data_IF_625719857192
#
_entry.id   IF_625719857192
#
_cell.length_a   1.000
_cell.length_b   1.000
_cell.length_c   1.000
_cell.angle_alpha   90.00
_cell.angle_beta   90.00
_cell.angle_gamma   90.00
#
_symmetry.space_group_name_H-M   'P 1'
#
loop_
_entity.id
_entity.type
_entity.pdbx_description
1 polymer ?
#
# COMPACT_ATOMS: atom_id res chain seq x y z
N UNK A 1 1.00 5.49 -18.58
CA UNK A 1 0.06 3.90 -17.62
C UNK A 1 -0.95 4.70 -17.15
N UNK A 2 -2.38 4.12 -17.30
CA UNK A 2 -2.88 5.38 -17.04
C UNK A 2 -3.48 4.44 -15.53
N UNK A 3 -3.60 5.42 -14.67
CA UNK A 3 -3.68 4.98 -12.93
C UNK A 3 -5.38 4.27 -13.35
N UNK A 4 -5.66 2.97 -12.96
CA UNK A 4 -6.77 2.26 -13.21
C UNK A 4 -7.59 3.10 -11.98
N UNK A 5 -8.63 3.66 -12.69
CA UNK A 5 -8.81 4.92 -11.32
C UNK A 5 -10.36 4.31 -10.61
N UNK A 6 -10.17 2.67 -10.98
CA UNK A 6 -11.60 2.11 -10.08
C UNK A 6 -10.39 1.66 -8.59
N UNK A 7 -9.37 1.51 -9.04
CA UNK A 7 -8.42 0.53 -8.24
C UNK A 7 -8.04 1.44 -6.65
N UNK A 8 -8.75 1.12 -5.67
CA UNK A 8 -8.16 1.99 -4.40
C UNK A 8 -6.63 1.92 -4.14
N UNK A 9 -6.42 3.26 -3.33
CA UNK A 9 -5.22 3.38 -3.93
C UNK A 9 -4.45 2.66 -2.62
N UNK A 10 -3.24 2.17 -2.57
CA UNK A 10 -2.34 0.95 -1.71
C UNK A 10 -3.09 1.87 -0.44
N UNK A 11 -3.11 0.61 0.58
CA UNK A 11 -2.79 1.35 2.21
C UNK A 11 -1.38 2.17 2.56
N UNK A 12 -1.26 3.17 2.99
CA UNK A 12 -0.09 4.14 3.74
C UNK A 12 0.34 3.31 4.95
N UNK A 13 1.67 3.20 4.86
CA UNK A 13 2.37 2.52 6.27
C UNK A 13 2.60 3.84 6.63
N UNK A 14 3.08 3.50 8.31
CA UNK A 14 3.16 4.37 8.86
C UNK A 14 4.43 5.54 8.63
N UNK A 15 5.44 4.95 7.71
CA UNK A 15 6.89 5.89 7.29
C UNK A 15 5.89 6.27 6.22
N UNK A 16 4.79 5.81 5.41
CA UNK A 16 4.48 6.52 4.19
C UNK A 16 3.19 8.12 4.62
N UNK A 17 3.03 7.95 5.54
CA UNK A 17 2.11 8.84 6.10
C UNK A 17 3.07 9.95 6.73
N UNK A 18 4.05 9.35 7.38
CA UNK A 18 5.40 10.73 7.66
C UNK A 18 6.19 11.24 6.17
N UNK A 19 6.46 10.60 5.50
CA UNK A 19 7.27 11.20 4.19
C UNK A 19 6.04 12.07 3.71
N UNK A 20 4.64 12.02 3.78
CA UNK A 20 3.42 12.68 3.11
C UNK A 20 3.85 14.13 3.78
N UNK A 21 3.83 14.04 4.94
CA UNK A 21 3.22 15.45 6.29
C UNK A 21 5.01 15.89 5.83
N UNK A 22 6.10 14.65 5.58
CA UNK A 22 7.59 16.21 5.53
C UNK A 22 7.05 16.39 4.12
N UNK A 23 6.74 15.67 3.05
CA UNK A 23 7.07 16.38 1.93
C UNK A 23 6.00 17.52 1.59
N UNK A 24 4.56 17.89 2.20
CA UNK A 24 3.79 19.08 2.63
C UNK A 24 4.38 19.95 3.10
N UNK A 25 5.29 19.55 4.50
CA UNK A 25 5.80 21.13 5.61
C UNK A 25 7.13 21.13 4.47
N UNK A 26 7.95 20.90 3.41
CA UNK A 26 8.66 21.39 2.58
C UNK A 26 8.41 21.62 1.43
N UNK A 27 7.23 21.52 0.88
CA UNK A 27 6.76 22.03 -0.01
C UNK A 27 5.98 23.32 0.34
N UNK A 28 5.58 23.80 1.66
CA UNK A 28 5.40 24.81 2.07
C UNK A 28 6.44 25.83 2.20
N UNK A 29 7.65 25.26 2.90
CA UNK A 29 8.60 25.88 3.64
C UNK A 29 9.99 26.65 2.37
N UNK A 30 9.23 25.65 1.03
CA UNK A 30 10.09 25.32 -0.12
C UNK A 30 9.46 25.90 -1.48
N UNK A 31 8.49 26.28 -1.94
CA UNK A 31 7.49 26.34 -2.57
C UNK A 31 8.14 26.55 -4.31
N UNK A 32 9.92 26.81 -4.28
CA UNK A 32 10.40 27.62 -5.09
C UNK A 32 11.64 26.16 -5.64
N UNK A 33 11.75 24.97 -4.87
CA UNK A 33 12.84 24.85 -4.86
C UNK A 33 12.58 23.16 -5.08
N UNK A 34 13.13 22.60 -6.42
CA UNK A 34 12.57 21.25 -7.13
C UNK A 34 13.54 19.98 -6.01
N UNK A 35 12.16 19.68 -5.50
CA UNK A 35 12.49 18.40 -4.46
C UNK A 35 13.76 17.35 -4.90
N UNK A 36 14.79 17.15 -4.61
CA UNK A 36 16.05 16.19 -4.81
C UNK A 36 15.34 15.04 -4.04
N UNK A 37 14.52 13.95 -4.02
CA UNK A 37 13.87 13.22 -4.06
C UNK A 37 15.54 11.89 -3.39
N UNK A 38 15.96 12.34 -3.66
CA UNK A 38 17.13 11.22 -3.54
C UNK A 38 17.92 11.78 -1.88
N UNK A 39 18.00 13.12 -2.35
CA UNK A 39 18.31 14.15 -0.88
C UNK A 39 17.21 13.53 0.17
N UNK A 40 16.51 14.27 -0.22
CA UNK A 40 14.87 13.96 0.98
C UNK A 40 14.59 12.55 1.28
N UNK A 41 14.90 11.72 0.41
CA UNK A 41 14.44 10.27 1.36
C UNK A 41 15.44 9.85 2.20
N UNK A 42 17.18 10.40 2.09
CA UNK A 42 17.87 10.07 2.85
C UNK A 42 17.03 10.82 4.58
N UNK A 43 17.10 12.05 4.28
CA UNK A 43 16.72 12.98 4.98
C UNK A 43 15.79 11.95 6.49
N UNK A 44 14.50 12.01 5.10
CA UNK A 44 13.32 11.90 5.69
C UNK A 44 13.46 9.91 6.87
N UNK A 45 14.61 9.34 5.81
CA UNK A 45 14.71 8.02 6.77
C UNK A 45 15.83 8.19 8.15
N UNK A 46 16.74 9.26 7.83
CA UNK A 46 17.00 9.76 9.36
C UNK A 46 16.09 9.85 10.31
N UNK A 47 15.52 11.01 10.34
CA UNK A 47 14.31 11.44 11.24
C UNK A 47 13.44 10.52 11.38
N UNK A 48 13.09 9.56 10.03
CA UNK A 48 12.42 8.55 11.26
C UNK A 48 12.89 7.73 11.86
N UNK A 49 14.46 7.47 12.17
CA UNK A 49 15.28 6.12 12.93
C UNK A 49 15.28 7.31 14.09
N UNK A 50 15.20 8.50 14.59
CA UNK A 50 15.79 9.49 15.18
C UNK A 50 14.40 9.92 16.03
N UNK A 51 13.25 9.50 15.32
CA UNK A 51 11.52 10.08 16.11
C UNK A 51 11.36 9.43 16.91
N UNK A 52 10.95 9.96 17.89
CA UNK A 52 10.57 9.21 19.47
C UNK A 52 9.56 7.57 18.83
N UNK A 53 9.30 7.10 19.98
CA UNK A 53 8.14 6.08 19.98
C UNK A 53 7.03 6.88 20.21
N UNK A 54 6.96 7.81 20.82
CA UNK A 54 5.54 8.43 20.80
C UNK A 54 5.12 9.11 19.46
N UNK A 55 6.26 9.77 18.47
CA UNK A 55 5.54 10.22 17.31
C UNK A 55 5.12 9.15 16.22
N UNK A 56 6.17 7.67 16.54
CA UNK A 56 6.26 6.80 15.98
C UNK A 56 4.67 6.34 15.99
N UNK A 57 3.88 6.35 16.87
CA UNK A 57 2.73 5.80 17.56
C UNK A 57 2.11 6.27 16.73
N UNK A 58 1.63 7.92 17.12
CA UNK A 58 0.80 8.80 15.77
C UNK A 58 1.02 8.53 14.49
N UNK A 59 2.15 7.92 13.66
CA UNK A 59 1.89 7.55 12.44
C UNK A 59 1.27 6.43 12.34
N UNK A 60 1.85 5.36 13.27
CA UNK A 60 1.32 3.78 13.07
C UNK A 60 -0.22 4.03 13.55
N UNK A 61 -0.82 4.54 13.99
CA UNK A 61 -2.60 5.11 14.26
C UNK A 61 -3.05 5.57 13.04
N UNK A 62 -2.38 6.71 12.32
CA UNK A 62 -2.80 7.33 10.63
C UNK A 62 -2.87 6.00 10.35
N UNK A 63 -1.59 5.17 10.01
CA UNK A 63 -1.32 4.11 9.11
C UNK A 63 -2.85 3.17 9.48
N UNK A 64 -2.96 2.31 10.53
CA UNK A 64 -3.85 2.01 10.56
C UNK A 64 -5.67 2.60 10.51
N UNK A 65 -5.69 3.64 10.67
CA UNK A 65 -6.67 4.08 9.86
C UNK A 65 -7.06 3.65 8.32
N UNK A 66 -5.92 4.27 7.99
CA UNK A 66 -5.22 4.31 6.23
C UNK A 66 -5.65 3.14 5.93
N UNK A 67 -5.12 1.72 6.89
CA UNK A 67 -5.66 0.52 6.40
C UNK A 67 -6.79 0.15 6.29
N UNK A 68 -7.64 0.51 7.71
CA UNK A 68 -9.37 -0.13 7.86
C UNK A 68 -9.76 0.87 6.13
N UNK A 69 -9.53 2.21 5.61
CA UNK A 69 -10.39 2.86 4.70
C UNK A 69 -9.86 1.50 3.42
N UNK A 70 -8.61 1.41 3.48
CA UNK A 70 -7.98 0.60 2.10
C UNK A 70 -8.70 -0.69 2.01
N UNK A 71 -9.17 -1.21 3.41
CA UNK A 71 -9.96 -2.82 3.70
C UNK A 71 -11.31 -2.27 3.04
N UNK A 72 -11.73 -1.73 3.66
CA UNK A 72 -13.54 -1.12 3.27
C UNK A 72 -13.89 -0.66 1.95
N UNK A 73 -12.57 0.22 1.26
CA UNK A 73 -12.48 -0.05 -0.68
C UNK A 73 -12.15 -0.79 -1.26
N UNK A 74 -11.09 -1.71 -0.55
CA UNK A 74 -11.69 -2.88 -1.53
C UNK A 74 -12.67 -3.90 -1.31
N UNK A 75 -13.24 -3.81 -0.27
CA UNK A 75 -14.55 -4.66 -0.18
C UNK A 75 -15.42 -4.46 -1.02
N UNK A 76 -15.57 -3.15 -1.35
CA UNK A 76 -15.72 -2.40 -2.62
C UNK A 76 -15.69 -2.77 -3.83
N UNK A 77 -14.09 -3.09 -4.12
CA UNK A 77 -13.41 -3.13 -5.54
C UNK A 77 -14.00 -4.32 -5.90
N UNK A 78 -14.36 -4.66 -7.27
CA UNK A 78 -14.13 -5.17 -8.03
C UNK A 78 -12.92 -5.53 -9.12
N UNK A 79 -12.29 -6.46 -8.71
CA UNK A 79 -10.86 -5.71 -10.29
C UNK A 79 -11.88 -6.67 -11.37
N UNK A 80 -10.96 -5.68 -12.63
CA UNK A 80 -11.68 -6.19 -13.77
C UNK A 80 -11.19 -7.91 -14.09
N UNK A 81 -11.82 -8.50 -14.64
CA UNK A 81 -11.21 -9.89 -14.74
C UNK A 81 -10.33 -10.14 -15.67
N UNK A 82 -9.68 -9.72 -15.78
CA UNK A 82 -8.17 -9.66 -16.86
C UNK A 82 -7.01 -9.54 -15.78
N UNK A 83 -7.10 -8.57 -14.90
CA UNK A 83 -5.72 -8.29 -14.00
C UNK A 83 -5.61 -8.38 -12.59
N UNK A 84 -6.06 -10.14 -12.55
CA UNK A 84 -6.00 -10.69 -11.08
C UNK A 84 -5.59 -11.69 -11.09
N UNK A 85 -5.28 -12.57 -12.18
CA UNK A 85 -5.14 -13.84 -12.50
C UNK A 85 -3.12 -14.34 -12.54
N UNK A 86 -2.56 -13.76 -11.59
CA UNK A 86 -1.05 -14.18 -10.86
C UNK A 86 -1.31 -15.52 -11.61
N UNK A 87 -0.76 -15.85 -12.36
CA UNK A 87 0.06 -17.36 -12.72
C UNK A 87 -0.06 -18.06 -11.07
N UNK A 88 -1.10 -18.86 -10.98
CA UNK A 88 -0.84 -20.05 -9.71
C UNK A 88 0.47 -20.79 -10.54
N UNK A 89 1.02 -20.74 -9.20
CA UNK A 89 2.36 -21.16 -9.01
C UNK A 89 1.63 -23.02 -9.58
N UNK A 90 2.62 -23.42 -10.53
CA UNK A 90 2.62 -24.68 -10.87
C UNK A 90 2.46 -25.36 -9.30
N UNK A 91 1.19 -26.46 -9.04
CA UNK A 91 1.56 -27.25 -8.01
C UNK A 91 2.53 -28.38 -8.55
N UNK A 92 3.13 -28.75 -7.55
CA UNK A 92 4.03 -29.85 -7.41
C UNK A 92 3.26 -31.02 -7.95
N UNK A 93 3.76 -31.92 -8.97
CA UNK A 93 3.38 -33.41 -9.12
C UNK A 93 2.95 -34.52 -8.30
N UNK A 94 3.49 -34.32 -7.26
CA UNK A 94 3.49 -35.26 -6.05
C UNK A 94 2.31 -34.66 -4.80
N UNK A 95 2.06 -33.79 -5.24
CA UNK A 95 1.01 -32.88 -4.02
C UNK A 95 -0.20 -33.63 -4.31
N UNK A 96 -0.90 -33.69 -3.08
CA UNK A 96 -2.71 -33.94 -3.46
C UNK A 96 -3.43 -33.08 -4.14
N UNK A 97 -4.20 -33.27 -5.14
CA UNK A 97 -4.96 -32.20 -5.90
C UNK A 97 -5.87 -31.55 -4.96
N UNK A 98 -6.30 -30.64 -4.86
CA UNK A 98 -7.64 -29.67 -3.96
C UNK A 98 -8.63 -30.52 -4.65
N UNK A 99 -9.42 -30.43 -3.29
CA UNK A 99 -11.00 -31.04 -3.49
C UNK A 99 -11.72 -30.36 -4.52
N UNK A 100 -12.43 -31.15 -5.03
CA UNK A 100 -13.13 -30.26 -5.93
C UNK A 100 -14.44 -29.38 -5.29
N UNK A 101 -14.07 -27.94 -5.62
CA UNK A 101 -15.30 -26.90 -5.46
C UNK A 101 -16.65 -27.66 -5.73
N UNK A 102 -17.63 -27.22 -4.48
CA UNK A 102 -19.35 -27.57 -4.29
C UNK A 102 -19.88 -26.86 -5.90
N UNK A 103 -19.32 -26.41 -6.50
CA UNK A 103 -19.66 -25.58 -7.86
C UNK A 103 -19.48 -26.38 -8.84
N UNK A 104 -18.56 -27.68 -8.81
CA UNK A 104 -18.51 -28.17 -10.03
C UNK A 104 -19.07 -29.46 -9.93
N UNK A 105 -20.03 -30.21 -9.12
CA UNK A 105 -20.60 -31.07 -9.29
C UNK A 105 -22.35 -30.96 -10.09
N UNK A 106 -22.26 -29.58 -10.06
CA UNK A 106 -23.75 -29.18 -10.74
C UNK A 106 -23.55 -28.37 -12.21
N UNK A 107 -21.90 -28.43 -13.04
CA UNK A 107 -22.05 -27.94 -14.34
C UNK A 107 -21.93 -29.66 -14.67
#
# INVERSE_FOLDING_TARGET
MAEDKGKPKGAMNAYAAFLQSMRADHKKKHPNVTLDFKAFSKECSEQWKNLSAKEKKKFKDIAEKDKERYRCEMEHYEPPADEGRSKKRKRDPDAPKKALSAFFPFL
#
